data_IF_131343171699
#
_entry.id   IF_131343171699
#
_cell.length_a   1.000
_cell.length_b   1.000
_cell.length_c   1.000
_cell.angle_alpha   90.00
_cell.angle_beta   90.00
_cell.angle_gamma   90.00
#
_symmetry.space_group_name_H-M   'P 1'
#
loop_
_entity.id
_entity.type
_entity.pdbx_description
1 polymer ?
#
# COMPACT_ATOMS: atom_id res chain seq x y z
N UNK A 1 11.18 8.47 -4.16
CA UNK A 1 10.23 9.08 -4.94
C UNK A 1 8.93 8.95 -4.41
N UNK A 2 7.93 9.99 -4.41
CA UNK A 2 6.45 9.80 -3.59
C UNK A 2 5.66 10.03 -5.09
N UNK A 3 4.45 9.49 -5.29
CA UNK A 3 3.13 9.01 -6.17
C UNK A 3 2.09 10.23 -5.55
N UNK A 4 1.61 10.93 -6.32
CA UNK A 4 0.45 11.89 -5.73
C UNK A 4 -0.80 11.79 -7.11
N UNK A 5 -1.81 12.37 -6.55
CA UNK A 5 -3.10 12.44 -7.72
C UNK A 5 -2.80 14.37 -7.83
N UNK A 6 -3.29 14.65 -8.76
CA UNK A 6 -3.64 15.76 -8.82
C UNK A 6 -4.70 16.88 -8.33
N UNK A 7 -3.93 16.79 -7.01
CA UNK A 7 -5.13 17.53 -5.91
C UNK A 7 -3.80 19.19 -5.87
N UNK A 8 -4.61 19.47 -5.72
CA UNK A 8 -4.28 21.56 -5.25
C UNK A 8 -2.74 21.32 -4.51
N UNK A 9 -4.05 20.55 -3.28
CA UNK A 9 -2.44 20.31 -2.14
C UNK A 9 -1.21 20.05 -2.50
N UNK A 10 -1.04 18.89 -3.17
CA UNK A 10 0.46 18.69 -3.46
C UNK A 10 0.72 18.94 -4.43
N UNK A 11 0.12 20.40 -5.06
CA UNK A 11 0.48 20.82 -5.77
C UNK A 11 1.43 21.90 -5.39
N UNK A 12 0.85 22.42 -4.45
CA UNK A 12 1.26 23.60 -3.90
C UNK A 12 2.78 24.32 -3.71
N UNK A 13 3.23 25.14 -3.68
CA UNK A 13 4.47 25.44 -3.45
C UNK A 13 5.69 25.18 -2.35
N UNK A 14 4.91 24.80 -1.51
CA UNK A 14 5.53 24.49 0.11
C UNK A 14 5.54 22.89 -0.44
N UNK A 15 5.12 21.53 -0.78
CA UNK A 15 4.99 21.06 -1.26
C UNK A 15 6.60 20.15 -1.54
N UNK A 16 6.42 21.58 -3.37
CA UNK A 16 7.60 21.34 -4.09
C UNK A 16 9.05 21.91 -3.31
N UNK A 17 8.74 22.44 -2.93
CA UNK A 17 10.64 23.16 -1.59
C UNK A 17 10.09 21.62 -0.77
N UNK A 18 9.57 21.07 0.13
CA UNK A 18 9.47 20.13 0.73
C UNK A 18 10.69 18.77 -0.02
N UNK A 19 9.81 18.61 -1.34
CA UNK A 19 10.42 17.87 -2.68
C UNK A 19 12.02 17.79 -2.44
N UNK A 20 11.95 19.30 -3.07
CA UNK A 20 13.41 19.94 -3.16
C UNK A 20 14.33 19.50 -2.21
N UNK A 21 13.64 19.98 -0.89
CA UNK A 21 14.85 20.32 0.67
C UNK A 21 15.18 18.69 0.66
N UNK A 22 14.07 17.63 0.49
CA UNK A 22 14.43 16.09 1.13
C UNK A 22 15.06 15.60 -0.02
N UNK A 23 15.02 16.38 -1.40
CA UNK A 23 15.66 15.55 -2.60
C UNK A 23 14.76 14.63 -3.17
N UNK A 24 13.46 14.26 -3.02
CA UNK A 24 12.20 13.58 -3.39
C UNK A 24 11.64 13.76 -5.00
N UNK A 25 11.81 12.80 -5.68
CA UNK A 25 11.00 13.21 -7.12
C UNK A 25 9.81 12.54 -6.53
N UNK A 26 8.98 13.69 -6.92
CA UNK A 26 7.61 13.92 -6.97
C UNK A 26 7.06 13.31 -8.40
N UNK A 27 6.18 12.43 -8.38
CA UNK A 27 5.36 11.84 -9.66
C UNK A 27 3.56 12.40 -9.65
N UNK A 28 3.26 12.95 -10.46
CA UNK A 28 1.96 12.96 -10.27
C UNK A 28 1.09 11.58 -11.39
N UNK A 29 0.34 11.22 -10.69
CA UNK A 29 -0.49 10.57 -12.06
C UNK A 29 -1.31 10.84 -12.91
N UNK A 30 -1.33 11.01 -14.04
CA UNK A 30 -1.59 11.20 -15.02
C UNK A 30 -3.36 11.37 -14.89
N UNK A 31 -4.24 11.93 -15.52
CA UNK A 31 -5.55 12.42 -14.91
C UNK A 31 -5.91 10.56 -16.08
N UNK A 32 -7.24 9.91 -15.45
CA UNK A 32 -7.69 8.82 -16.03
C UNK A 32 -6.65 7.31 -16.01
N UNK A 33 -5.68 7.67 -15.27
CA UNK A 33 -4.65 6.37 -15.03
C UNK A 33 -4.98 5.60 -14.00
N UNK A 34 -6.29 4.99 -13.53
CA UNK A 34 -6.34 4.31 -12.03
C UNK A 34 -5.26 3.18 -11.87
N UNK A 35 -4.82 2.67 -12.94
CA UNK A 35 -3.68 1.47 -12.54
C UNK A 35 -2.59 1.93 -11.40
N UNK A 36 -1.90 3.32 -11.34
CA UNK A 36 -1.25 3.93 -10.96
C UNK A 36 -1.27 4.43 -8.90
N UNK A 37 -2.86 4.47 -8.65
CA UNK A 37 -3.46 4.78 -7.86
C UNK A 37 -4.28 3.39 -6.95
N UNK A 38 -4.40 2.48 -7.80
CA UNK A 38 -5.17 1.63 -7.01
C UNK A 38 -4.79 0.62 -6.09
N UNK A 39 -3.35 0.69 -5.20
CA UNK A 39 -3.10 0.52 -4.16
C UNK A 39 -3.54 1.52 -3.00
N UNK A 40 -3.31 2.41 -3.46
CA UNK A 40 -3.87 3.67 -1.90
C UNK A 40 -5.38 3.66 -2.45
N UNK A 41 -6.09 3.30 -3.38
CA UNK A 41 -7.53 3.19 -3.28
C UNK A 41 -7.63 2.23 -2.48
N UNK A 42 -7.61 1.13 -2.87
CA UNK A 42 -7.90 -0.45 -2.08
C UNK A 42 -7.62 -0.11 -0.25
N UNK A 43 -6.56 0.61 -0.36
CA UNK A 43 -6.24 1.01 1.41
C UNK A 43 -7.30 1.32 1.70
N UNK A 44 -7.48 3.09 1.29
CA UNK A 44 -8.89 3.84 1.54
C UNK A 44 -10.05 3.13 1.87
N UNK A 45 -10.37 2.26 0.76
CA UNK A 45 -11.25 1.66 1.08
C UNK A 45 -11.23 0.12 2.24
N UNK A 46 -10.11 -0.32 2.25
CA UNK A 46 -10.11 -0.88 3.80
C UNK A 46 -10.47 -0.14 4.91
N UNK A 47 -9.37 0.79 5.05
CA UNK A 47 -9.65 1.54 6.22
C UNK A 47 -11.46 2.33 6.39
N UNK A 48 -12.01 2.45 5.06
CA UNK A 48 -13.66 3.05 5.41
C UNK A 48 -14.22 2.19 5.56
N UNK A 49 -14.30 0.65 5.26
CA UNK A 49 -14.86 -0.13 5.73
C UNK A 49 -14.74 -0.80 7.24
N UNK A 50 -13.57 -0.84 7.54
CA UNK A 50 -13.05 -1.17 9.38
C UNK A 50 -13.78 0.06 10.04
N UNK A 51 -13.82 1.37 9.90
CA UNK A 51 -13.99 2.47 10.28
C UNK A 51 -15.42 2.43 10.76
N UNK A 52 -16.67 1.84 9.45
CA UNK A 52 -18.03 1.82 9.38
C UNK A 52 -18.28 0.95 10.08
N UNK A 53 -17.59 -0.11 10.51
CA UNK A 53 -17.81 -1.35 11.48
C UNK A 53 -17.20 -0.79 13.19
N UNK A 54 -16.32 -0.47 13.14
CA UNK A 54 -15.60 -0.24 14.49
C UNK A 54 -17.11 1.16 14.87
N UNK A 55 -16.72 2.23 14.22
CA UNK A 55 -17.52 3.73 14.59
C UNK A 55 -19.14 3.30 14.12
N UNK A 56 -19.79 2.50 14.40
CA UNK A 56 -20.98 2.38 13.92
C UNK A 56 -22.41 2.27 15.27
N UNK A 57 -21.76 2.69 16.38
CA UNK A 57 -22.52 3.42 17.36
C UNK A 57 -22.30 4.49 17.89
N UNK A 58 -20.83 4.44 17.54
CA UNK A 58 -20.84 6.29 18.29
C UNK A 58 -19.05 6.76 17.23
N UNK A 59 -19.24 7.80 16.54
CA UNK A 59 -18.28 8.40 16.47
C UNK A 59 -17.60 9.05 16.78
N UNK A 60 -17.63 9.79 17.95
CA UNK A 60 -16.91 10.54 18.70
C UNK A 60 -15.23 10.48 18.55
N UNK A 61 -14.95 9.09 19.25
CA UNK A 61 -13.49 8.47 19.32
C UNK A 61 -13.17 8.57 17.68
N UNK A 62 -13.45 8.53 16.56
CA UNK A 62 -12.87 8.12 15.13
C UNK A 62 -11.51 8.29 15.46
N UNK A 63 -10.84 9.25 16.11
CA UNK A 63 -9.35 9.33 16.48
C UNK A 63 -8.52 8.12 16.82
N UNK A 64 -9.19 7.59 18.17
CA UNK A 64 -8.24 7.10 18.52
C UNK A 64 -8.29 5.06 18.04
N UNK A 65 -10.12 5.40 17.14
CA UNK A 65 -9.71 4.28 16.61
C UNK A 65 -9.57 4.25 15.61
N UNK A 66 -8.88 5.08 14.77
CA UNK A 66 -7.62 5.20 13.62
C UNK A 66 -6.26 4.73 13.95
N UNK A 67 -6.28 4.72 14.46
CA UNK A 67 -4.59 4.04 15.51
C UNK A 67 -5.03 2.48 15.68
N UNK A 68 -5.57 2.51 16.20
CA UNK A 68 -6.34 0.46 16.17
C UNK A 68 -6.28 -0.23 15.17
N UNK A 69 -7.08 1.09 13.96
CA UNK A 69 -7.33 0.06 12.68
C UNK A 69 -6.41 0.33 11.98
N UNK A 70 -5.62 1.20 11.89
CA UNK A 70 -4.30 0.61 11.12
C UNK A 70 -3.29 -0.30 11.95
N UNK A 71 -3.54 -0.19 13.14
CA UNK A 71 -2.67 -1.35 13.46
C UNK A 71 -2.80 -2.24 13.02
N UNK A 72 -4.35 -2.83 12.54
CA UNK A 72 -4.95 -4.00 12.55
C UNK A 72 -4.30 -4.34 11.04
N UNK A 73 -4.58 -3.20 10.06
CA UNK A 73 -4.22 -3.63 8.45
C UNK A 73 -2.56 -3.97 8.47
N UNK A 74 -1.60 -3.50 9.73
CA UNK A 74 0.31 -3.63 9.57
C UNK A 74 0.02 -4.71 10.09
N UNK A 75 -0.54 -6.07 10.71
CA UNK A 75 -0.50 -6.93 11.27
C UNK A 75 -1.09 -8.47 10.13
N UNK A 76 -2.50 -7.44 9.68
CA UNK A 76 -2.83 -8.62 8.74
C UNK A 76 -2.74 -9.12 7.75
N UNK A 77 -2.44 -10.42 7.70
CA UNK A 77 -1.89 -10.95 6.39
C UNK A 77 -2.88 -10.31 4.73
N UNK A 78 -2.40 -10.31 3.89
CA UNK A 78 -3.01 -9.98 2.94
C UNK A 78 -3.43 -11.50 2.33
N UNK A 79 -4.69 -12.07 1.67
CA UNK A 79 -4.63 -13.05 0.99
C UNK A 79 -3.95 -13.53 -0.47
N UNK A 80 -3.17 -12.47 -1.07
CA UNK A 80 -2.84 -12.33 -2.00
C UNK A 80 -0.93 -12.52 -1.81
N UNK A 81 -0.88 -12.04 -0.65
CA UNK A 81 0.54 -12.46 -0.34
C UNK A 81 1.10 -13.68 0.51
N UNK A 82 0.01 -13.88 1.06
CA UNK A 82 -0.37 -14.61 2.89
C UNK A 82 0.97 -13.58 3.92
N UNK A 83 0.75 -12.36 3.48
CA UNK A 83 1.85 -11.88 4.42
C UNK A 83 1.18 -10.48 4.90
N UNK A 84 1.57 -10.22 6.33
CA UNK A 84 1.19 -8.82 6.53
C UNK A 84 2.40 -7.82 6.34
N UNK A 85 2.08 -6.25 6.30
CA UNK A 85 2.54 -5.06 6.00
C UNK A 85 4.08 -5.33 6.69
N UNK A 86 3.54 -5.78 7.99
CA UNK A 86 4.90 -5.83 9.06
C UNK A 86 5.78 -6.76 9.05
N UNK A 87 5.18 -8.14 8.34
CA UNK A 87 6.19 -9.21 8.28
C UNK A 87 6.96 -8.65 6.85
N UNK A 88 6.38 -8.25 5.96
CA UNK A 88 7.25 -7.67 4.27
C UNK A 88 8.23 -6.50 5.23
N UNK A 89 7.59 -5.71 5.81
CA UNK A 89 9.05 -4.45 6.17
C UNK A 89 10.08 -4.35 7.27
N UNK A 90 9.76 -6.02 8.32
CA UNK A 90 10.54 -6.35 9.57
C UNK A 90 10.80 -7.28 9.32
N UNK A 91 10.65 -7.94 8.94
CA UNK A 91 10.62 -9.75 8.56
C UNK A 91 10.30 -10.71 9.98
N UNK A 92 9.44 -9.55 10.53
CA UNK A 92 8.70 -10.30 11.89
C UNK A 92 7.28 -10.25 11.76
N UNK A 93 6.83 -10.88 12.78
CA UNK A 93 5.14 -11.40 13.02
C UNK A 93 4.75 -10.39 14.14
N UNK A 94 3.60 -9.89 14.20
CA UNK A 94 3.50 -9.44 15.61
C UNK A 94 2.56 -10.61 16.64
N UNK A 95 2.95 -10.89 17.51
CA UNK A 95 2.56 -11.74 18.62
C UNK A 95 1.46 -11.46 19.65
N UNK A 96 0.19 -11.87 19.59
CA UNK A 96 -0.88 -11.67 20.33
C UNK A 96 -0.98 -12.60 21.49
N UNK A 97 -0.83 -11.99 22.68
CA UNK A 97 -0.75 -12.78 23.88
C UNK A 97 -1.97 -14.08 24.07
N UNK A 98 -2.95 -13.94 23.13
CA UNK A 98 -4.59 -14.47 23.23
C UNK A 98 -4.25 -14.96 21.79
N UNK A 99 -3.51 -15.18 20.77
CA UNK A 99 -3.91 -16.06 19.89
C UNK A 99 -3.16 -17.49 19.43
N UNK A 100 -4.00 -18.15 19.41
CA UNK A 100 -3.89 -19.89 19.39
C UNK A 100 -3.06 -19.95 17.92
N UNK A 101 -2.72 -18.79 16.48
CA UNK A 101 -2.75 -19.47 15.46
C UNK A 101 -1.26 -19.87 15.60
N UNK A 102 -0.60 -20.71 14.68
CA UNK A 102 0.91 -21.21 14.67
C UNK A 102 1.53 -19.94 14.47
N UNK A 103 2.80 -19.83 15.07
CA UNK A 103 3.57 -18.74 14.49
C UNK A 103 4.39 -19.00 13.15
N UNK A 104 4.17 -18.44 11.82
CA UNK A 104 4.99 -18.26 11.30
C UNK A 104 6.25 -18.18 11.62
N UNK A 105 6.84 -19.23 11.14
CA UNK A 105 8.60 -19.28 11.27
C UNK A 105 9.02 -18.13 10.63
N UNK A 106 10.02 -18.04 11.08
CA UNK A 106 11.02 -16.92 10.52
C UNK A 106 11.53 -17.58 8.61
N UNK A 107 11.78 -18.97 8.43
CA UNK A 107 11.95 -19.40 7.08
C UNK A 107 11.12 -19.64 6.41
N UNK A 108 10.00 -19.74 6.64
CA UNK A 108 8.19 -19.87 6.04
C UNK A 108 8.06 -18.07 5.64
N UNK A 109 8.76 -17.39 6.38
CA UNK A 109 8.31 -15.56 5.99
C UNK A 109 9.39 -15.27 4.71
N UNK A 110 10.61 -15.92 5.23
CA UNK A 110 11.64 -15.42 4.26
C UNK A 110 11.47 -16.23 3.00
N UNK A 111 11.00 -17.86 2.91
CA UNK A 111 10.37 -18.27 1.86
C UNK A 111 9.19 -17.84 0.76
N UNK A 112 8.06 -17.47 1.71
CA UNK A 112 7.02 -16.52 0.66
C UNK A 112 7.62 -15.05 0.49
N UNK A 113 8.23 -14.53 1.26
CA UNK A 113 8.77 -13.32 0.96
C UNK A 113 9.62 -12.91 -0.56
N UNK A 114 10.51 -14.14 -0.56
CA UNK A 114 11.24 -14.59 -1.91
C UNK A 114 10.39 -14.63 -2.65
N UNK A 115 9.55 -16.07 -3.17
CA UNK A 115 8.40 -16.04 -3.58
C UNK A 115 7.40 -15.17 -4.54
N UNK A 116 6.84 -13.91 -3.30
CA UNK A 116 6.03 -12.87 -3.10
C UNK A 116 7.12 -11.92 -4.45
N UNK A 117 8.19 -11.68 -3.94
CA UNK A 117 9.22 -10.85 -4.62
C UNK A 117 9.01 -11.35 -6.20
N UNK A 118 9.48 -12.60 -6.47
CA UNK A 118 9.40 -13.23 -8.05
C UNK A 118 8.08 -12.86 -8.56
N UNK A 119 6.99 -13.35 -8.33
CA UNK A 119 5.86 -12.78 -8.68
C UNK A 119 5.31 -11.35 -9.08
N UNK A 120 5.76 -10.70 -7.92
CA UNK A 120 5.58 -9.22 -8.21
C UNK A 120 6.70 -8.64 -9.45
N UNK A 121 8.07 -8.89 -9.61
CA UNK A 121 8.94 -8.74 -10.66
C UNK A 121 8.39 -9.16 -11.79
N UNK A 122 8.03 -10.33 -12.13
CA UNK A 122 7.31 -10.81 -13.47
C UNK A 122 6.26 -10.24 -13.61
N UNK A 123 4.83 -9.70 -12.79
CA UNK A 123 3.84 -8.64 -12.70
C UNK A 123 4.49 -7.79 -13.47
N UNK A 124 5.73 -7.37 -12.69
CA UNK A 124 6.06 -5.59 -13.07
C UNK A 124 6.71 -5.15 -14.69
N UNK A 125 7.57 -6.48 -15.00
CA UNK A 125 8.31 -6.85 -16.50
C UNK A 125 6.74 -6.49 -17.65
N UNK A 126 5.76 -7.96 -17.06
CA UNK A 126 4.31 -7.69 -18.03
C UNK A 126 4.06 -6.13 -17.76
N UNK A 127 3.62 -5.58 -16.58
CA UNK A 127 3.13 -4.25 -17.12
C UNK A 127 3.64 -3.28 -17.89
N UNK A 128 5.35 -2.89 -17.49
CA UNK A 128 5.84 -2.39 -18.52
C UNK A 128 6.15 -2.42 -19.94
N UNK A 129 6.05 -3.96 -20.29
CA UNK A 129 6.02 -4.22 -21.96
C UNK A 129 4.85 -4.01 -22.24
N UNK A 130 3.67 -4.00 -21.86
CA UNK A 130 2.75 -3.29 -22.20
C UNK A 130 2.63 -1.74 -22.25
N UNK A 131 2.86 -1.17 -21.35
CA UNK A 131 2.63 0.18 -21.20
C UNK A 131 3.65 0.50 -22.89
N UNK A 132 5.10 0.32 -22.94
CA UNK A 132 5.85 -0.19 -24.24
C UNK A 132 4.98 -0.49 -25.31
N UNK A 133 4.37 -1.27 -25.57
CA UNK A 133 3.54 -1.73 -26.55
C UNK A 133 2.78 -0.45 -27.04
N UNK A 134 1.31 -0.30 -25.91
CA UNK A 134 0.73 1.50 -25.90
C UNK A 134 0.92 2.31 -26.54
N UNK A 135 2.43 2.41 -25.92
CA UNK A 135 3.35 4.06 -26.53
C UNK A 135 3.64 3.77 -27.74
N UNK A 136 4.04 2.70 -28.41
CA UNK A 136 4.35 2.88 -30.04
C UNK A 136 2.94 2.68 -30.74
N UNK A 137 1.84 2.37 -30.21
CA UNK A 137 0.69 2.07 -31.12
C UNK A 137 0.05 3.69 -31.33
N UNK A 138 0.42 4.29 -30.12
CA UNK A 138 -0.05 5.93 -30.36
C UNK A 138 0.58 6.97 -31.03
N UNK A 139 1.53 6.35 -31.88
CA UNK A 139 2.02 7.25 -32.65
C UNK A 139 2.28 6.45 -34.20
N UNK A 140 1.27 6.31 -34.51
CA UNK A 140 0.83 6.04 -36.10
C UNK A 140 -0.78 6.16 -35.86
#
# INVERSE_FOLDING_TARGET
>A
MIQTYMGTLFECAIIKELCNIFNIKKRVTKPYVHEEIGKVERLKRTLQVKLRIKCKNNFEPWGDQSANIIFSIRITSSRSTNLSPLEILYGTTYMFTCSTERKKTPEKIVKNLSNYRKAYMSKMKKNHDKIMQKSKSHHH
#
